data_IF_012556536659
#
_entry.id   IF_012556536659
#
_cell.length_a   1.000
_cell.length_b   1.000
_cell.length_c   1.000
_cell.angle_alpha   90.00
_cell.angle_beta   90.00
_cell.angle_gamma   90.00
#
_symmetry.space_group_name_H-M   'P 1'
#
loop_
_entity.id
_entity.type
_entity.pdbx_description
1 polymer ?
#
# COMPACT_ATOMS: atom_id res chain seq x y z
N UNK A 1 -47.75 44.29 -26.82
CA UNK A 1 -46.63 42.96 -26.90
C UNK A 1 -45.90 43.52 -28.42
N UNK A 2 -45.12 43.84 -27.94
CA UNK A 2 -44.12 44.30 -29.23
C UNK A 2 -43.26 43.39 -29.71
N UNK A 3 -43.28 42.92 -30.85
CA UNK A 3 -42.53 42.36 -31.98
C UNK A 3 -40.80 42.57 -32.04
N UNK A 4 -39.95 41.84 -31.29
CA UNK A 4 -39.03 42.35 -31.80
C UNK A 4 -38.66 42.22 -32.94
N UNK A 5 -37.80 43.67 -33.48
CA UNK A 5 -37.07 43.11 -35.19
C UNK A 5 -36.18 42.30 -35.31
N UNK A 6 -36.73 41.80 -36.13
CA UNK A 6 -35.92 40.44 -37.26
C UNK A 6 -34.10 40.75 -36.69
N UNK A 7 -33.85 42.31 -36.88
CA UNK A 7 -32.40 42.60 -37.04
C UNK A 7 -31.71 42.44 -35.42
N UNK A 8 -32.41 42.31 -34.40
CA UNK A 8 -32.56 42.27 -33.08
C UNK A 8 -32.07 40.76 -32.74
N UNK A 9 -32.77 39.61 -33.28
CA UNK A 9 -32.80 38.41 -32.81
C UNK A 9 -31.42 38.05 -33.47
N UNK A 10 -30.98 38.21 -34.76
CA UNK A 10 -29.72 38.03 -35.49
C UNK A 10 -28.20 38.48 -34.68
N UNK A 11 -28.28 39.85 -34.05
CA UNK A 11 -27.50 40.36 -32.95
C UNK A 11 -27.61 38.99 -31.54
N UNK A 12 -28.78 38.97 -31.11
CA UNK A 12 -28.57 37.87 -30.06
C UNK A 12 -28.24 36.75 -30.38
N UNK A 13 -28.29 36.31 -31.55
CA UNK A 13 -27.96 34.93 -32.22
C UNK A 13 -25.99 35.20 -32.19
N UNK A 14 -25.41 35.96 -32.64
CA UNK A 14 -24.09 36.75 -32.70
C UNK A 14 -23.72 36.28 -31.63
N UNK A 15 -23.66 37.14 -30.17
CA UNK A 15 -23.41 37.17 -29.30
C UNK A 15 -23.38 35.91 -28.49
N UNK A 16 -24.63 35.18 -28.94
CA UNK A 16 -24.50 33.58 -28.23
C UNK A 16 -23.50 32.28 -28.84
N UNK A 17 -23.30 32.88 -30.27
CA UNK A 17 -22.26 31.94 -30.74
C UNK A 17 -20.76 32.54 -30.39
N UNK A 18 -20.67 33.16 -30.23
CA UNK A 18 -19.41 34.27 -29.70
C UNK A 18 -19.20 33.89 -28.44
N UNK A 19 -20.03 33.59 -27.24
CA UNK A 19 -19.62 32.90 -26.03
C UNK A 19 -19.75 31.68 -26.21
N UNK A 20 -19.84 30.93 -27.08
CA UNK A 20 -19.83 29.32 -27.17
C UNK A 20 -18.87 28.95 -27.92
N UNK A 21 -18.35 29.85 -28.35
CA UNK A 21 -16.81 29.46 -29.34
C UNK A 21 -15.53 30.18 -28.56
N UNK A 22 -15.82 30.88 -27.42
CA UNK A 22 -14.81 31.05 -26.35
C UNK A 22 -14.73 29.81 -24.99
N UNK A 23 -16.34 29.77 -24.99
CA UNK A 23 -16.40 28.55 -24.09
C UNK A 23 -15.66 27.47 -24.41
N UNK A 24 -16.02 26.82 -25.60
CA UNK A 24 -15.54 25.58 -26.43
C UNK A 24 -13.54 25.49 -26.72
N UNK A 25 -13.16 26.68 -26.84
CA UNK A 25 -11.82 26.57 -26.76
C UNK A 25 -11.07 26.81 -25.14
N UNK A 26 -11.59 27.54 -24.29
CA UNK A 26 -11.34 27.18 -22.78
C UNK A 26 -11.70 25.78 -21.90
N UNK A 27 -12.77 25.15 -22.76
CA UNK A 27 -12.88 23.67 -22.19
C UNK A 27 -11.75 22.89 -22.83
N UNK A 28 -11.33 23.42 -24.14
CA UNK A 28 -10.25 22.50 -25.02
C UNK A 28 -9.12 22.51 -24.47
N UNK A 29 -8.77 23.76 -23.74
CA UNK A 29 -7.68 24.35 -22.99
C UNK A 29 -7.51 23.05 -21.43
N UNK A 30 -8.54 23.15 -21.06
CA UNK A 30 -8.59 22.44 -19.70
C UNK A 30 -8.24 21.25 -19.72
N UNK A 31 -9.32 20.89 -20.99
CA UNK A 31 -8.87 19.25 -21.03
C UNK A 31 -7.22 18.92 -21.59
N UNK A 32 -6.57 19.75 -21.81
CA UNK A 32 -5.63 19.47 -22.88
C UNK A 32 -4.67 19.55 -21.27
N UNK A 33 -4.68 20.62 -20.62
CA UNK A 33 -4.06 20.65 -19.20
C UNK A 33 -4.05 19.25 -18.53
N UNK A 34 -5.50 18.92 -18.32
CA UNK A 34 -5.78 17.71 -17.45
C UNK A 34 -4.84 16.54 -17.86
N UNK A 35 -4.93 16.48 -19.19
CA UNK A 35 -3.92 15.38 -19.74
C UNK A 35 -2.97 15.65 -19.84
N UNK A 36 -2.34 16.61 -19.64
CA UNK A 36 -0.77 16.83 -19.73
C UNK A 36 -0.30 15.90 -18.18
N UNK A 37 -1.60 16.54 -17.18
CA UNK A 37 -1.23 16.32 -15.73
C UNK A 37 -1.14 14.83 -15.38
N UNK A 38 -2.02 14.57 -15.98
CA UNK A 38 -2.54 12.64 -16.42
C UNK A 38 -0.92 12.00 -16.64
N UNK A 39 -0.67 12.18 -17.61
CA UNK A 39 0.90 11.92 -18.10
C UNK A 39 1.44 11.80 -17.48
N UNK A 40 1.96 13.04 -16.46
CA UNK A 40 2.70 13.55 -15.79
C UNK A 40 2.40 12.57 -14.36
N UNK A 41 1.24 12.31 -14.06
CA UNK A 41 0.73 11.56 -12.76
C UNK A 41 1.58 9.85 -12.99
N UNK A 42 1.25 9.80 -14.23
CA UNK A 42 1.54 7.92 -14.32
C UNK A 42 2.84 7.84 -14.57
N UNK A 43 4.04 8.52 -15.25
CA UNK A 43 5.31 8.87 -15.27
C UNK A 43 5.90 9.03 -13.69
N UNK A 44 4.92 9.78 -13.13
CA UNK A 44 5.70 9.76 -11.59
C UNK A 44 4.72 8.55 -10.77
N UNK A 45 4.51 7.83 -11.22
CA UNK A 45 3.42 6.78 -10.51
C UNK A 45 4.80 5.69 -10.59
N UNK A 46 4.96 5.24 -12.17
CA UNK A 46 5.88 4.40 -12.32
C UNK A 46 7.10 4.39 -11.80
N UNK A 47 8.06 5.76 -11.74
CA UNK A 47 9.24 5.58 -11.18
C UNK A 47 8.93 5.77 -9.73
N UNK A 48 8.14 6.15 -9.14
CA UNK A 48 8.20 5.26 -7.59
C UNK A 48 7.81 4.52 -7.17
N UNK A 49 7.15 3.26 -8.26
CA UNK A 49 7.03 1.99 -8.03
C UNK A 49 8.31 1.44 -8.73
N UNK A 50 8.63 1.77 -9.46
CA UNK A 50 10.05 1.33 -10.03
C UNK A 50 10.83 1.55 -8.68
N UNK A 51 11.57 2.64 -7.89
CA UNK A 51 12.34 2.97 -6.41
C UNK A 51 11.71 1.95 -5.27
N UNK A 52 10.45 1.99 -5.42
CA UNK A 52 9.98 1.15 -4.32
C UNK A 52 10.17 -0.12 -4.15
N UNK A 53 9.53 -0.96 -5.61
CA UNK A 53 10.37 -2.39 -5.95
C UNK A 53 11.71 -2.87 -5.43
N UNK A 54 12.77 -1.42 -5.87
CA UNK A 54 14.11 -1.91 -5.94
C UNK A 54 14.49 -1.84 -4.04
N UNK A 55 14.06 -1.20 -3.66
CA UNK A 55 13.95 -1.36 -1.99
C UNK A 55 13.73 -2.23 -1.50
N UNK A 56 12.47 -3.01 -1.91
CA UNK A 56 11.83 -4.28 -1.73
C UNK A 56 12.55 -5.40 -1.93
N UNK A 57 13.30 -5.41 -3.23
CA UNK A 57 13.84 -6.55 -3.60
C UNK A 57 15.54 -6.67 -2.48
N UNK A 58 15.79 -5.46 -2.33
CA UNK A 58 17.44 -5.03 -1.58
C UNK A 58 16.91 -5.52 0.04
N UNK A 59 15.42 -5.23 0.60
CA UNK A 59 15.33 -5.69 1.80
C UNK A 59 15.08 -7.29 1.92
N UNK A 60 14.42 -8.09 1.32
CA UNK A 60 13.72 -9.29 0.75
C UNK A 60 15.72 -10.15 0.91
N UNK A 61 16.28 -9.69 -0.18
CA UNK A 61 17.61 -10.03 0.00
C UNK A 61 18.35 -9.84 1.17
N UNK A 62 18.27 -9.24 1.98
CA UNK A 62 18.89 -8.89 3.29
C UNK A 62 18.45 -10.21 4.20
N UNK A 63 16.99 -10.18 4.32
CA UNK A 63 16.21 -10.92 4.75
C UNK A 63 16.55 -11.98 4.97
N UNK A 64 16.89 -12.46 3.40
CA UNK A 64 17.26 -14.12 2.76
C UNK A 64 18.61 -14.60 3.67
N UNK A 65 19.54 -13.27 4.06
CA UNK A 65 21.37 -13.96 4.27
C UNK A 65 21.35 -13.40 5.77
N UNK A 66 20.23 -13.14 6.59
CA UNK A 66 20.31 -13.06 7.83
C UNK A 66 19.36 -14.33 8.06
N UNK A 67 19.37 -15.81 8.63
CA UNK A 67 19.03 -16.87 9.26
C UNK A 67 18.04 -16.40 10.35
N UNK A 68 16.91 -16.42 9.96
CA UNK A 68 16.05 -16.54 11.13
C UNK A 68 15.65 -18.28 11.35
N UNK A 69 15.76 -17.63 13.24
CA UNK A 69 15.51 -19.12 13.58
C UNK A 69 13.95 -19.06 14.64
N UNK A 70 12.90 -19.35 14.01
CA UNK A 70 11.77 -19.26 14.54
C UNK A 70 11.58 -20.39 16.00
N UNK A 71 11.55 -20.25 17.25
CA UNK A 71 11.35 -21.05 18.67
C UNK A 71 9.27 -20.63 18.56
N UNK A 72 8.82 -21.88 18.21
CA UNK A 72 7.42 -22.24 18.54
C UNK A 72 7.55 -23.42 19.65
N UNK A 73 6.68 -22.41 20.86
CA UNK A 73 6.09 -23.81 21.58
C UNK A 73 4.89 -23.69 22.11
N UNK A 74 4.14 -25.09 22.15
CA UNK A 74 2.82 -25.41 21.93
C UNK A 74 2.56 -25.99 23.75
N UNK A 75 2.03 -25.40 24.72
CA UNK A 75 1.58 -25.85 25.86
C UNK A 75 0.22 -26.62 26.17
N UNK A 76 0.12 -27.44 26.36
CA UNK A 76 -1.44 -28.33 27.17
C UNK A 76 -1.23 -27.58 28.53
N UNK A 77 -1.98 -26.93 29.05
CA UNK A 77 -2.14 -26.11 30.55
C UNK A 77 -3.13 -27.69 31.02
N UNK A 78 -2.65 -29.29 31.40
CA UNK A 78 -3.67 -29.76 32.33
C UNK A 78 -4.69 -29.47 32.91
N UNK A 79 -4.82 -28.37 33.58
CA UNK A 79 -5.56 -28.06 34.55
C UNK A 79 -6.86 -27.56 33.59
N UNK A 80 -6.87 -27.08 32.76
CA UNK A 80 -7.61 -26.12 31.58
C UNK A 80 -7.94 -26.32 30.68
N UNK A 81 -7.22 -27.61 29.73
CA UNK A 81 -7.13 -28.00 28.57
C UNK A 81 -6.87 -27.06 27.24
N UNK A 82 -6.44 -25.76 28.02
CA UNK A 82 -5.79 -24.21 26.73
C UNK A 82 -4.63 -24.88 26.74
N UNK A 83 -4.40 -24.28 25.28
CA UNK A 83 -3.37 -24.05 24.23
C UNK A 83 -2.87 -22.80 24.32
N UNK A 84 -1.65 -22.88 25.17
CA UNK A 84 -0.64 -22.10 25.38
C UNK A 84 0.03 -22.21 24.04
N UNK A 85 -0.16 -20.61 23.22
CA UNK A 85 0.83 -21.03 21.62
C UNK A 85 2.01 -19.77 21.87
N UNK A 86 3.22 -19.94 21.71
CA UNK A 86 4.16 -18.76 21.99
C UNK A 86 4.90 -18.75 20.61
N UNK A 87 5.43 -18.08 19.91
CA UNK A 87 6.12 -18.17 18.73
C UNK A 87 7.14 -16.84 18.68
N UNK A 88 8.63 -17.04 18.85
CA UNK A 88 9.27 -15.92 18.77
C UNK A 88 10.37 -16.32 17.51
N UNK A 89 11.01 -15.26 17.33
CA UNK A 89 12.25 -15.13 16.27
C UNK A 89 13.29 -14.27 16.44
N UNK A 90 14.29 -14.86 16.51
CA UNK A 90 15.59 -14.84 16.59
C UNK A 90 16.81 -14.61 15.37
N UNK A 91 17.22 -13.36 15.25
CA UNK A 91 18.62 -13.48 14.51
C UNK A 91 19.48 -14.04 14.84
N UNK A 92 19.86 -14.10 15.96
CA UNK A 92 21.10 -14.59 16.74
C UNK A 92 20.81 -15.86 16.98
N UNK A 93 21.79 -16.97 16.75
CA UNK A 93 21.85 -18.24 16.82
C UNK A 93 22.20 -18.52 18.50
N UNK A 94 22.91 -17.93 18.97
CA UNK A 94 23.52 -18.19 20.14
C UNK A 94 21.97 -17.44 21.16
N UNK A 95 21.67 -16.64 20.70
CA UNK A 95 20.42 -16.04 21.90
C UNK A 95 19.16 -17.64 21.84
N UNK A 96 19.07 -17.68 20.66
CA UNK A 96 17.98 -18.70 19.97
C UNK A 96 18.41 -20.36 20.48
N UNK A 97 19.76 -20.86 20.54
CA UNK A 97 19.78 -21.79 21.76
C UNK A 97 19.99 -21.51 23.22
N UNK A 98 20.28 -20.45 23.85
CA UNK A 98 20.15 -20.51 25.19
C UNK A 98 18.78 -20.40 25.66
N UNK A 99 17.87 -19.88 24.68
CA UNK A 99 16.50 -19.37 25.37
C UNK A 99 15.73 -21.34 24.84
N UNK A 100 16.31 -21.70 24.12
CA UNK A 100 15.91 -23.55 24.15
C UNK A 100 16.19 -24.16 25.08
N UNK A 101 17.79 -24.18 25.28
CA UNK A 101 18.04 -24.89 26.62
C UNK A 101 17.45 -24.34 27.80
N UNK A 102 17.25 -23.29 28.20
CA UNK A 102 16.25 -22.91 29.13
C UNK A 102 14.62 -23.60 29.30
N UNK A 103 14.39 -23.63 28.31
CA UNK A 103 12.98 -24.74 28.28
C UNK A 103 13.43 -25.93 28.79
N UNK A 104 14.31 -26.54 28.70
CA UNK A 104 14.51 -27.73 28.75
C UNK A 104 15.37 -28.38 30.00
N UNK A 105 15.30 -27.12 30.87
CA UNK A 105 15.69 -26.83 32.34
C UNK A 105 15.00 -26.59 33.06
N UNK A 106 13.27 -26.13 32.86
CA UNK A 106 12.08 -25.97 33.39
C UNK A 106 11.48 -27.27 33.77
N UNK A 107 10.93 -27.90 34.31
CA UNK A 107 9.99 -28.81 34.52
C UNK A 107 8.28 -28.54 34.45
N UNK A 108 8.53 -26.82 34.46
CA UNK A 108 7.24 -26.85 34.13
C UNK A 108 6.35 -26.65 32.92
N UNK A 109 7.66 -27.19 31.55
CA UNK A 109 7.32 -27.08 30.29
C UNK A 109 7.05 -28.46 29.79
N UNK A 110 7.14 -29.64 30.71
CA UNK A 110 6.74 -30.54 30.65
C UNK A 110 5.56 -31.46 29.46
N UNK A 111 4.40 -30.28 29.44
CA UNK A 111 3.21 -30.42 28.67
C UNK A 111 3.59 -30.13 27.29
N UNK A 112 4.63 -29.25 27.27
CA UNK A 112 5.17 -28.50 26.17
C UNK A 112 5.83 -28.84 24.87
N UNK A 113 4.99 -28.88 23.85
CA UNK A 113 6.03 -29.17 22.47
C UNK A 113 6.82 -28.20 22.23
N UNK A 114 7.92 -28.52 21.38
CA UNK A 114 8.77 -27.33 21.38
C UNK A 114 9.30 -27.53 20.41
N UNK A 115 8.46 -26.92 18.84
CA UNK A 115 8.79 -27.05 17.53
C UNK A 115 9.98 -25.92 17.12
N UNK A 116 11.19 -26.81 16.51
CA UNK A 116 12.33 -25.77 16.43
C UNK A 116 12.39 -26.08 14.87
#
# INVERSE_FOLDING_TARGET
MARKSGRQKILELIDKLGEVKSSRKMWRFLAIIFFISLIFFMIFSLYYDSKVLALTKENQALQKQIPVWTLKVECIDSEYADYVYFEDNYTDYELYKEVINRFDEFDDFKNCVIIK
#
